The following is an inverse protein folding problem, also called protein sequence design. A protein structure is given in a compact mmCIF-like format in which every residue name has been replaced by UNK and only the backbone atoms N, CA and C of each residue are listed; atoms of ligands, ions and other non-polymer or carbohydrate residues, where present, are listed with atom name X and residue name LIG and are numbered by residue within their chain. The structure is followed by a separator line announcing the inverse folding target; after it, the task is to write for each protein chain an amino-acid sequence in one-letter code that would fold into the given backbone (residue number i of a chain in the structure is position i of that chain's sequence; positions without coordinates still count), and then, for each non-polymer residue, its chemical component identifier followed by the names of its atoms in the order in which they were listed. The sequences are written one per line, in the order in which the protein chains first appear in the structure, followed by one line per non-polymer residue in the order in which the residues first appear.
data_IF_062570204303
#
_entry.id   IF_062570204303
#
_cell.length_a   1.000
_cell.length_b   1.000
_cell.length_c   1.000
_cell.angle_alpha   90.00
_cell.angle_beta   90.00
_cell.angle_gamma   90.00
#
_symmetry.space_group_name_H-M   'P 1'
#
loop_
_entity.id
_entity.type
_entity.pdbx_description
1 polymer ?
#
# COMPACT_ATOMS: atom_id res chain seq x y z
N UNK A 1 21.19 13.31 -7.91
CA UNK A 1 20.37 13.53 -7.26
C UNK A 1 20.30 14.61 -6.15
N UNK A 2 21.43 14.79 -5.61
CA UNK A 2 21.56 16.27 -4.76
C UNK A 2 20.90 17.31 -5.35
N UNK A 3 20.94 17.90 -6.23
CA UNK A 3 20.23 18.92 -6.52
C UNK A 3 19.27 19.02 -8.17
N UNK A 4 18.01 18.42 -7.87
CA UNK A 4 16.91 18.13 -8.96
C UNK A 4 16.77 19.64 -9.30
N UNK A 5 16.11 20.19 -10.72
CA UNK A 5 15.89 21.36 -10.59
C UNK A 5 14.51 21.21 -10.88
N UNK A 6 13.51 21.30 -10.11
CA UNK A 6 12.23 21.08 -10.10
C UNK A 6 11.59 22.65 -10.82
N UNK A 7 11.60 22.05 -12.28
CA UNK A 7 10.77 23.33 -13.15
C UNK A 7 9.10 23.27 -12.55
N UNK A 8 8.54 24.64 -12.28
CA UNK A 8 7.40 24.65 -11.96
C UNK A 8 6.55 24.34 -13.36
N UNK A 9 7.08 24.50 -14.40
CA UNK A 9 6.72 23.79 -15.56
C UNK A 9 6.26 22.23 -15.87
N UNK A 10 6.87 21.72 -15.08
CA UNK A 10 7.42 20.05 -14.83
C UNK A 10 6.16 19.78 -14.00
N UNK A 11 5.66 20.31 -12.78
CA UNK A 11 4.88 20.35 -12.10
C UNK A 11 3.44 20.69 -12.12
N UNK A 12 3.28 21.56 -13.16
CA UNK A 12 1.54 21.86 -13.84
C UNK A 12 1.56 20.50 -14.74
N UNK A 13 2.09 20.84 -15.46
CA UNK A 13 2.07 19.35 -16.24
C UNK A 13 2.12 18.44 -15.81
N UNK A 14 2.20 17.96 -14.90
CA UNK A 14 1.74 16.74 -13.69
C UNK A 14 1.20 16.87 -12.96
N UNK A 15 0.06 18.28 -12.81
CA UNK A 15 -1.01 18.60 -12.06
C UNK A 15 -1.66 17.48 -11.61
N UNK A 16 -2.55 16.98 -13.08
CA UNK A 16 -3.46 16.10 -13.08
C UNK A 16 -3.55 14.64 -11.86
N UNK A 17 -2.40 14.46 -11.85
CA UNK A 17 -1.53 13.24 -10.98
C UNK A 17 -1.44 13.54 -9.78
N UNK A 18 -1.12 14.67 -9.59
CA UNK A 18 -0.78 15.15 -8.18
C UNK A 18 -2.17 15.04 -7.52
N UNK A 19 -3.15 15.85 -8.24
CA UNK A 19 -4.58 16.27 -7.40
C UNK A 19 -4.78 15.21 -7.23
N UNK A 20 -5.45 13.85 -8.07
CA UNK A 20 -5.69 12.81 -8.02
C UNK A 20 -5.30 12.23 -6.64
N UNK A 21 -4.31 12.10 -6.62
CA UNK A 21 -3.28 11.64 -5.53
C UNK A 21 -3.37 12.48 -4.28
N UNK A 22 -3.44 13.55 -4.21
CA UNK A 22 -3.71 13.94 -2.71
C UNK A 22 -5.07 14.40 -2.51
N UNK A 23 -6.51 14.51 -3.49
CA UNK A 23 -7.97 14.07 -2.58
C UNK A 23 -8.13 12.99 -2.82
N UNK A 24 -7.80 11.68 -3.95
CA UNK A 24 -8.11 10.69 -3.68
C UNK A 24 -7.85 9.25 -2.72
N UNK A 25 -6.40 9.83 -2.31
CA UNK A 25 -5.27 8.58 -1.97
C UNK A 25 -5.14 9.78 -0.45
N UNK A 26 -4.98 10.77 -0.24
CA UNK A 26 -4.86 10.97 1.00
C UNK A 26 -5.61 11.68 1.72
N UNK A 27 -6.87 12.11 0.63
CA UNK A 27 -8.12 12.93 1.51
C UNK A 27 -8.80 11.57 1.67
N UNK A 28 -9.27 10.75 1.04
CA UNK A 28 -10.72 10.17 0.70
C UNK A 28 -9.90 8.73 1.36
N UNK A 29 -9.04 8.02 0.60
CA UNK A 29 -8.66 6.55 1.51
C UNK A 29 -8.12 6.39 2.60
N UNK A 30 -7.21 7.32 3.07
CA UNK A 30 -6.47 7.55 4.14
C UNK A 30 -7.43 7.76 5.31
N UNK A 31 -8.81 8.88 4.96
CA UNK A 31 -9.39 9.29 6.00
C UNK A 31 -10.64 7.39 6.33
N UNK A 32 -10.97 7.06 5.14
CA UNK A 32 -11.25 6.00 5.60
C UNK A 32 -10.80 4.75 6.24
N UNK A 33 -9.50 4.78 6.30
CA UNK A 33 -8.43 3.76 6.55
C UNK A 33 -8.14 4.17 8.42
N UNK A 34 -8.31 5.30 8.67
CA UNK A 34 -8.43 5.88 9.75
C UNK A 34 -9.60 5.43 10.75
N UNK A 35 -10.98 5.69 9.87
CA UNK A 35 -12.35 5.46 10.70
C UNK A 35 -12.35 4.00 10.69
N UNK A 36 -11.86 2.78 10.22
CA UNK A 36 -11.76 1.98 9.95
C UNK A 36 -11.13 1.19 11.00
N UNK A 37 -10.02 1.80 10.96
CA UNK A 37 -8.58 1.29 11.71
C UNK A 37 -9.66 1.55 13.18
N UNK A 38 -10.44 2.82 13.59
CA UNK A 38 -10.93 3.13 14.94
C UNK A 38 -11.89 1.96 15.28
N UNK A 39 -12.23 1.11 14.40
CA UNK A 39 -13.31 0.19 15.01
C UNK A 39 -12.87 -1.16 14.31
N UNK A 40 -11.83 -1.36 14.59
CA UNK A 40 -10.97 -2.40 13.76
C UNK A 40 -9.98 -3.28 14.99
N UNK A 41 -10.05 -4.25 15.35
CA UNK A 41 -9.08 -5.03 16.85
C UNK A 41 -7.33 -4.03 16.01
N UNK A 42 -6.66 -3.44 17.03
CA UNK A 42 -5.22 -3.10 16.43
C UNK A 42 -4.94 -4.26 15.68
N UNK A 43 -4.71 -5.82 16.22
CA UNK A 43 -3.98 -6.74 15.23
C UNK A 43 -4.23 -7.05 13.94
N UNK A 44 -5.55 -6.86 13.91
CA UNK A 44 -6.38 -7.51 12.42
C UNK A 44 -6.36 -6.08 11.37
N UNK A 45 -6.41 -4.97 11.75
CA UNK A 45 -5.72 -3.32 11.52
C UNK A 45 -4.22 -3.58 10.80
N UNK A 46 -3.49 -4.31 11.63
CA UNK A 46 -1.70 -3.67 11.55
C UNK A 46 -1.73 -5.49 10.35
N UNK A 47 -2.37 -6.24 10.18
CA UNK A 47 -2.10 -7.01 9.06
C UNK A 47 -2.83 -6.46 7.80
N UNK A 48 -3.66 -5.68 7.96
CA UNK A 48 -4.47 -5.12 6.63
C UNK A 48 -3.70 -4.18 6.41
N UNK A 49 -3.06 -3.33 6.45
CA UNK A 49 -2.09 -2.02 6.71
C UNK A 49 -0.70 -2.98 5.73
N UNK A 50 -0.39 -3.96 6.47
CA UNK A 50 1.32 -4.89 5.94
C UNK A 50 0.66 -5.43 4.70
N UNK A 51 -0.61 -5.66 4.50
CA UNK A 51 -1.04 -6.10 2.81
C UNK A 51 -1.07 -5.14 1.74
N UNK A 52 -1.69 -3.85 2.36
CA UNK A 52 -1.37 -2.41 1.69
C UNK A 52 -0.15 -2.62 0.64
N UNK A 53 1.00 -2.70 0.75
CA UNK A 53 1.82 -2.99 -0.06
C UNK A 53 2.76 -4.13 -1.04
N UNK A 54 1.61 -5.22 -0.66
CA UNK A 54 1.53 -6.61 -1.61
C UNK A 54 0.37 -5.81 -2.51
N UNK A 55 -0.20 -5.17 -2.30
CA UNK A 55 -1.50 -4.44 -3.47
C UNK A 55 -0.94 -3.61 -4.19
N UNK A 56 -0.66 -3.18 -3.31
CA UNK A 56 0.47 -1.48 -4.39
C UNK A 56 1.21 -2.41 -5.38
N UNK A 57 2.21 -3.28 -4.82
CA UNK A 57 2.92 -3.96 -5.98
C UNK A 57 2.48 -4.55 -7.06
N UNK A 58 0.69 -5.42 -6.53
CA UNK A 58 0.35 -6.26 -8.00
C UNK A 58 -0.61 -5.52 -8.40
N UNK A 59 -0.49 -4.12 -8.43
CA UNK A 59 -1.46 -2.96 -8.92
C UNK A 59 0.16 -1.84 -9.57
N UNK A 60 0.90 -1.84 -9.55
CA UNK A 60 1.95 -1.50 -9.72
C UNK A 60 2.31 -2.25 -11.63
N UNK A 61 2.35 -3.79 -11.26
CA UNK A 61 2.91 -4.57 -12.11
C UNK A 61 1.67 -4.91 -12.66
N UNK A 62 0.48 -4.48 -12.86
CA UNK A 62 -1.04 -4.84 -13.57
C UNK A 62 -1.08 -3.52 -14.69
N UNK A 63 -1.41 -2.38 -13.86
CA UNK A 63 -1.67 -1.03 -14.28
C UNK A 63 -0.28 -0.04 -14.86
N UNK A 64 1.12 -0.51 -14.42
CA UNK A 64 2.26 0.65 -14.69
C UNK A 64 3.15 -0.81 -15.63
N UNK A 65 2.68 -1.72 -15.72
CA UNK A 65 3.03 -2.94 -16.52
C UNK A 65 4.92 -2.99 -16.04
N UNK A 66 4.80 -2.94 -14.93
CA UNK A 66 6.65 -2.99 -14.09
C UNK A 66 6.87 -4.10 -14.11
N UNK A 67 8.09 -4.59 -14.24
CA UNK A 67 8.33 -5.60 -14.92
C UNK A 67 9.09 -6.13 -13.32
N UNK A 68 8.04 -7.26 -12.76
CA UNK A 68 8.30 -7.71 -11.61
C UNK A 68 10.13 -8.51 -11.20
N UNK A 69 10.87 -7.75 -10.63
CA UNK A 69 12.19 -9.10 -10.51
C UNK A 69 11.76 -10.57 -9.58
N UNK A 70 12.42 -11.18 -9.66
CA UNK A 70 12.44 -12.30 -9.01
C UNK A 70 12.47 -12.18 -7.32
N UNK A 71 12.99 -10.78 -6.88
CA UNK A 71 13.16 -10.50 -5.53
C UNK A 71 11.89 -9.84 -4.93
N UNK A 72 11.19 -9.07 -5.81
CA UNK A 72 9.84 -8.92 -5.60
C UNK A 72 8.66 -9.80 -5.34
N UNK A 73 8.69 -10.56 -6.68
CA UNK A 73 8.13 -12.32 -6.21
C UNK A 73 8.65 -12.63 -5.17
N UNK A 74 9.47 -13.17 -5.05
CA UNK A 74 9.62 -13.53 -3.49
C UNK A 74 9.51 -12.82 -2.54
N UNK A 75 9.57 -11.57 -2.38
CA UNK A 75 8.79 -10.70 -1.43
C UNK A 75 7.88 -11.02 -1.24
N UNK A 76 6.98 -10.57 -2.05
CA UNK A 76 5.45 -10.64 -2.49
C UNK A 76 4.56 -12.14 -1.86
N UNK A 77 5.39 -13.60 -2.35
CA UNK A 77 5.05 -14.60 -1.89
C UNK A 77 5.53 -15.02 -0.29
N UNK A 78 6.46 -14.56 0.13
CA UNK A 78 7.08 -14.11 1.73
C UNK A 78 5.71 -13.69 2.80
N UNK A 79 5.41 -11.82 2.38
CA UNK A 79 4.43 -11.54 2.74
C UNK A 79 3.14 -12.22 3.11
N UNK A 80 2.65 -12.40 1.79
CA UNK A 80 1.05 -13.36 1.78
C UNK A 80 1.53 -14.75 2.35
N UNK A 81 2.52 -15.41 2.50
CA UNK A 81 2.57 -16.48 3.71
C UNK A 81 2.61 -16.30 5.38
N UNK A 82 3.18 -14.83 5.11
CA UNK A 82 3.09 -14.69 6.90
C UNK A 82 1.50 -14.11 7.24
N UNK A 83 1.15 -13.64 6.23
CA UNK A 83 -0.46 -12.54 6.12
C UNK A 83 -1.13 -13.98 6.83
N UNK A 84 -1.16 -15.26 5.85
CA UNK A 84 -2.14 -16.36 5.97
C UNK A 84 -1.53 -17.19 7.55
N UNK A 85 -0.19 -17.31 7.82
CA UNK A 85 -0.10 -17.82 9.43
C UNK A 85 -0.60 -16.81 10.46
N UNK A 86 -0.57 -15.26 9.90
CA UNK A 86 -0.79 -14.70 10.81
C UNK A 86 -2.32 -14.93 11.26
N UNK A 87 -3.39 -14.82 10.61
CA UNK A 87 -4.56 -14.93 10.52
C UNK A 87 -5.50 -16.92 10.81
N UNK A 88 -4.06 -17.30 10.62
CA UNK A 88 -4.64 -19.02 11.30
C UNK A 88 -4.43 -19.11 12.48
N UNK A 89 -3.36 -18.75 12.87
CA UNK A 89 -2.98 -18.65 14.32
C UNK A 89 -3.87 -17.35 15.27
N UNK A 90 -4.70 -16.29 14.56
CA UNK A 90 -5.61 -15.57 15.26
C UNK A 90 -6.79 -16.04 15.65
N UNK A 91 -7.16 -17.65 14.79
CA UNK A 91 -8.56 -18.22 15.73
C UNK A 91 -8.25 -19.70 16.74
N UNK A 92 -6.59 -19.44 16.84
CA UNK A 92 -6.32 -20.27 18.35
C UNK A 92 -6.70 -19.37 19.22
N UNK A 93 -7.25 -19.39 20.67
CA UNK A 93 -7.61 -19.07 21.76
C UNK A 93 -6.60 -18.56 22.39
N UNK A 94 -6.68 -17.36 22.94
CA UNK A 94 -5.73 -16.50 23.98
C UNK A 94 -6.36 -17.46 25.25
N UNK A 95 -5.53 -18.46 25.39
CA UNK A 95 -6.32 -19.01 27.07
C UNK A 95 -4.59 -18.35 27.76
#
# INVERSE_FOLDING_TARGET
LIFESPSIITIIECAGPILYTAIMVVGVAYTLQIIGQKTTDPNIAAIILSMESLFAVISGAIFLKETMTIKEIAGCVLMFAAVIMTQVKSGEKIE
#
